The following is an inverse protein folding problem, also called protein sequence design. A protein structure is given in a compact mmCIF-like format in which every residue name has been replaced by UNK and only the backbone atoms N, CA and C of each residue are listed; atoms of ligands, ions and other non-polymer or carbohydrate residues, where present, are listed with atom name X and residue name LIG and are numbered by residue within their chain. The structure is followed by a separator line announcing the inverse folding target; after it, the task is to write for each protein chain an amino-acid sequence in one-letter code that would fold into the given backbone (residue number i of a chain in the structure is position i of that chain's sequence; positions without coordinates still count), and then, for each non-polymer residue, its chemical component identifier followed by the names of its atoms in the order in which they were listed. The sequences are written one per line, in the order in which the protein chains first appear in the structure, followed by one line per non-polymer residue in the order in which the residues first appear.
data_IF_093091696712
#
_entry.id   IF_093091696712
#
_cell.length_a   1.000
_cell.length_b   1.000
_cell.length_c   1.000
_cell.angle_alpha   90.00
_cell.angle_beta   90.00
_cell.angle_gamma   90.00
#
_symmetry.space_group_name_H-M   'P 1'
#
loop_
_entity.id
_entity.type
_entity.pdbx_description
1 polymer ?
#
# COMPACT_ATOMS: atom_id res chain seq x y z
N UNK A 1 26.99 -58.95 -55.15
CA UNK A 1 26.09 -58.19 -55.95
C UNK A 1 25.43 -57.53 -54.30
N UNK A 2 25.65 -56.59 -54.09
CA UNK A 2 25.05 -55.56 -52.80
C UNK A 2 24.41 -55.01 -53.33
N UNK A 3 23.43 -53.86 -52.58
CA UNK A 3 22.52 -52.67 -53.22
C UNK A 3 22.34 -52.36 -51.59
N UNK A 4 22.76 -50.90 -52.11
CA UNK A 4 22.83 -49.86 -51.05
C UNK A 4 21.64 -49.05 -51.13
N UNK A 5 20.80 -49.46 -49.86
CA UNK A 5 19.63 -48.77 -49.99
C UNK A 5 20.46 -46.96 -48.72
N UNK A 6 20.06 -45.94 -49.85
CA UNK A 6 20.14 -44.66 -48.53
C UNK A 6 18.84 -43.94 -48.30
N UNK A 7 18.62 -43.93 -47.16
CA UNK A 7 17.50 -43.25 -46.30
C UNK A 7 17.87 -41.86 -46.39
N UNK A 8 17.27 -40.96 -46.82
CA UNK A 8 16.84 -39.62 -46.68
C UNK A 8 16.25 -39.38 -45.79
N UNK A 9 16.93 -38.66 -44.33
CA UNK A 9 16.12 -38.22 -43.23
C UNK A 9 15.60 -36.88 -43.76
N UNK A 10 14.66 -36.19 -44.00
CA UNK A 10 13.83 -34.94 -44.40
C UNK A 10 13.86 -34.33 -42.66
N UNK A 11 14.35 -33.48 -42.56
CA UNK A 11 14.03 -32.74 -40.88
C UNK A 11 13.05 -32.00 -41.26
N UNK A 12 11.84 -32.00 -40.98
CA UNK A 12 10.91 -30.62 -41.27
C UNK A 12 10.89 -30.05 -39.61
N UNK A 13 11.71 -28.75 -39.53
CA UNK A 13 11.94 -27.79 -38.84
C UNK A 13 10.57 -27.19 -38.69
N UNK A 14 9.67 -26.93 -37.95
CA UNK A 14 8.46 -26.83 -37.75
C UNK A 14 8.47 -25.20 -36.95
N UNK A 15 8.94 -24.27 -37.44
CA UNK A 15 8.96 -22.63 -36.63
C UNK A 15 7.32 -22.44 -36.52
N UNK A 16 7.72 -22.49 -34.92
CA UNK A 16 6.05 -21.72 -34.34
C UNK A 16 6.57 -20.49 -34.61
N UNK A 17 6.12 -20.25 -34.61
CA UNK A 17 5.92 -18.32 -34.77
C UNK A 17 5.00 -17.77 -33.58
N UNK A 18 5.54 -17.86 -32.63
CA UNK A 18 5.05 -17.38 -30.97
C UNK A 18 4.38 -15.84 -31.84
N UNK A 19 3.04 -15.35 -31.80
CA UNK A 19 2.33 -14.34 -32.40
C UNK A 19 2.26 -14.11 -30.76
N UNK A 20 3.20 -13.18 -30.02
CA UNK A 20 2.33 -12.49 -29.32
C UNK A 20 1.55 -11.20 -29.80
N UNK A 21 0.14 -11.28 -29.57
CA UNK A 21 -0.58 -10.66 -29.08
C UNK A 21 0.05 -9.69 -28.35
N UNK A 22 0.21 -8.48 -29.10
CA UNK A 22 0.39 -7.11 -27.94
C UNK A 22 -1.22 -6.59 -28.04
N UNK A 23 -1.95 -6.93 -26.65
CA UNK A 23 -2.49 -6.28 -26.07
C UNK A 23 -3.18 -4.43 -27.18
N UNK A 24 -4.04 -4.34 -27.59
CA UNK A 24 -4.51 -3.11 -28.38
C UNK A 24 -4.95 -2.03 -26.84
N UNK A 25 -3.78 -1.03 -27.03
CA UNK A 25 -4.03 -0.14 -26.09
C UNK A 25 -5.89 0.35 -26.25
N UNK A 26 -6.57 0.72 -25.34
CA UNK A 26 -8.27 0.95 -26.16
C UNK A 26 -7.72 2.05 -26.08
N UNK A 27 -8.84 2.87 -26.39
CA UNK A 27 -8.82 4.34 -27.13
C UNK A 27 -9.02 4.87 -25.97
N UNK A 28 -8.03 6.58 -25.46
CA UNK A 28 -8.11 7.21 -24.44
C UNK A 28 -9.59 7.56 -24.26
N UNK A 29 -10.22 8.39 -23.14
CA UNK A 29 -11.51 8.21 -22.47
C UNK A 29 -11.66 9.35 -21.77
N UNK A 30 -11.84 10.30 -21.51
CA UNK A 30 -12.60 11.21 -20.33
C UNK A 30 -13.16 10.44 -19.19
N UNK A 31 -12.57 10.86 -17.88
CA UNK A 31 -13.07 10.64 -16.58
C UNK A 31 -13.78 11.89 -16.08
N UNK A 32 -14.63 11.77 -15.34
CA UNK A 32 -15.48 12.81 -14.59
C UNK A 32 -14.45 13.64 -13.73
N UNK A 33 -14.38 14.86 -13.83
CA UNK A 33 -13.45 15.73 -12.72
C UNK A 33 -14.91 16.46 -12.21
N UNK A 34 -15.07 16.58 -11.02
CA UNK A 34 -15.45 17.40 -9.76
C UNK A 34 -14.72 18.42 -8.87
N UNK A 35 -15.22 19.50 -8.89
CA UNK A 35 -14.87 21.11 -7.91
C UNK A 35 -13.99 20.44 -6.89
N UNK A 36 -12.95 20.89 -6.56
CA UNK A 36 -12.38 21.51 -5.00
C UNK A 36 -12.79 21.26 -3.72
N UNK A 37 -12.51 20.30 -3.21
CA UNK A 37 -13.08 20.09 -1.67
C UNK A 37 -12.36 20.71 -0.81
N UNK A 38 -11.22 20.70 -1.44
CA UNK A 38 -10.01 21.13 -0.51
C UNK A 38 -10.54 22.28 0.77
N UNK A 39 -9.82 21.69 1.90
CA UNK A 39 -9.82 22.57 3.34
C UNK A 39 -8.76 22.47 4.01
N UNK A 40 -8.34 23.25 4.22
CA UNK A 40 -7.03 23.72 5.05
C UNK A 40 -7.02 24.04 6.49
N UNK A 41 -6.90 23.45 7.65
CA UNK A 41 -6.74 23.39 8.97
C UNK A 41 -5.13 23.65 9.97
N UNK A 42 -5.07 23.88 10.87
CA UNK A 42 -3.73 23.93 11.31
C UNK A 42 -4.27 23.03 12.70
N UNK A 43 -3.21 21.86 12.75
CA UNK A 43 -3.88 21.77 14.43
C UNK A 43 -3.53 22.42 15.34
N UNK A 44 -4.31 22.32 15.95
CA UNK A 44 -4.20 23.01 17.32
C UNK A 44 -3.58 22.21 18.81
N UNK A 45 -2.89 21.33 18.63
CA UNK A 45 -2.05 20.43 19.62
C UNK A 45 -0.41 20.46 18.96
N UNK A 46 -0.67 20.30 17.72
CA UNK A 46 0.85 20.29 17.30
C UNK A 46 1.43 21.66 16.27
N UNK A 47 0.59 21.96 15.85
CA UNK A 47 0.60 22.85 14.78
C UNK A 47 0.92 22.97 13.20
N UNK A 48 0.56 21.11 13.35
CA UNK A 48 0.69 20.93 12.04
C UNK A 48 -0.06 21.13 10.78
N UNK A 49 0.28 21.63 9.65
CA UNK A 49 -0.67 22.06 8.66
C UNK A 49 -1.10 20.99 8.01
N UNK A 50 -2.72 20.66 7.91
CA UNK A 50 -3.50 19.87 7.68
C UNK A 50 -3.68 20.08 6.17
N UNK A 51 -4.24 19.26 5.29
CA UNK A 51 -4.98 19.91 4.52
C UNK A 51 -5.85 18.40 4.27
N UNK A 52 -7.32 18.44 4.32
CA UNK A 52 -8.59 17.27 4.12
C UNK A 52 -8.04 17.63 2.42
N UNK A 53 -8.60 16.69 1.83
CA UNK A 53 -8.93 16.53 0.35
C UNK A 53 -10.14 16.41 -0.44
N UNK A 54 -10.94 15.54 0.91
CA UNK A 54 -11.78 15.94 1.08
C UNK A 54 -12.86 16.30 1.77
N UNK A 55 -14.04 16.52 1.39
CA UNK A 55 -15.01 17.30 2.64
C UNK A 55 -16.74 16.39 2.55
N UNK A 56 -16.80 15.43 1.28
CA UNK A 56 -18.47 15.21 1.23
C UNK A 56 -18.80 14.01 2.43
N UNK A 57 -20.05 13.97 2.62
CA UNK A 57 -20.83 13.62 3.49
C UNK A 57 -20.78 11.93 3.59
N UNK A 58 -20.23 11.35 2.10
CA UNK A 58 -20.30 9.68 1.86
C UNK A 58 -18.63 9.91 2.66
N UNK A 59 -18.16 8.60 2.79
CA UNK A 59 -17.14 8.38 3.35
C UNK A 59 -16.01 8.44 2.36
N UNK A 60 -14.87 8.76 2.45
CA UNK A 60 -13.57 8.82 1.22
C UNK A 60 -12.54 8.26 2.50
N UNK A 61 -12.19 7.42 2.09
CA UNK A 61 -10.45 6.73 3.17
C UNK A 61 -9.50 6.57 2.03
N UNK A 62 -8.61 7.29 2.41
CA UNK A 62 -7.30 6.75 1.66
C UNK A 62 -6.60 5.09 1.56
N UNK A 63 -6.11 4.82 0.89
CA UNK A 63 -5.62 3.50 0.33
C UNK A 63 -5.26 2.44 1.63
N UNK A 64 -5.15 1.85 1.85
CA UNK A 64 -4.49 0.85 3.09
C UNK A 64 -2.67 1.16 3.19
N UNK A 65 -2.62 1.44 4.20
CA UNK A 65 -1.22 1.78 4.26
C UNK A 65 0.22 1.23 3.67
N UNK A 66 -0.02 0.12 3.01
CA UNK A 66 0.77 -0.57 2.10
C UNK A 66 1.16 -0.08 0.39
N UNK A 67 -0.59 0.48 0.09
CA UNK A 67 -0.36 0.14 -1.54
C UNK A 67 -0.40 2.25 -1.10
N UNK A 68 0.20 2.31 -2.43
CA UNK A 68 0.72 4.01 -3.14
C UNK A 68 -0.28 4.49 -3.06
N UNK A 69 -0.35 5.42 -2.69
CA UNK A 69 -1.70 6.70 -3.35
C UNK A 69 -1.51 7.76 -3.69
N UNK A 70 0.35 8.25 -4.17
CA UNK A 70 0.36 9.05 -5.04
C UNK A 70 1.07 8.42 -6.19
N UNK A 71 0.67 9.25 -7.41
CA UNK A 71 1.08 8.74 -8.74
C UNK A 71 2.53 8.97 -8.88
N UNK A 72 3.69 8.35 -9.72
CA UNK A 72 5.03 8.57 -10.20
C UNK A 72 5.56 10.08 -9.45
N UNK A 73 4.89 10.82 -10.88
CA UNK A 73 5.10 12.21 -10.55
C UNK A 73 4.91 13.40 -9.41
N UNK A 74 3.92 12.59 -8.59
CA UNK A 74 2.98 13.42 -7.68
C UNK A 74 2.13 14.40 -7.59
N UNK A 75 1.48 14.53 -9.25
CA UNK A 75 0.30 14.92 -9.52
C UNK A 75 -0.92 14.57 -8.98
N UNK A 76 -1.16 13.56 -9.06
CA UNK A 76 -2.59 12.93 -8.20
C UNK A 76 -2.34 12.13 -7.15
N UNK A 77 -3.22 11.98 -6.06
CA UNK A 77 -3.18 11.30 -5.25
C UNK A 77 -4.72 9.99 -5.67
N UNK A 78 -4.65 8.88 -5.67
CA UNK A 78 -5.73 7.96 -5.45
C UNK A 78 -5.99 7.50 -4.17
N UNK A 79 -7.72 6.97 -3.88
CA UNK A 79 -8.34 7.33 -2.48
C UNK A 79 -9.55 6.36 -2.95
N UNK A 80 -9.97 5.63 -2.24
CA UNK A 80 -11.31 5.06 -1.61
C UNK A 80 -12.39 5.69 -1.55
N UNK A 81 -13.57 5.52 -1.85
CA UNK A 81 -14.68 6.55 -1.90
C UNK A 81 -16.07 5.99 -1.99
N UNK A 82 -17.15 6.03 -1.03
CA UNK A 82 -18.28 5.55 -0.92
C UNK A 82 -19.73 6.20 -1.58
N UNK A 83 -18.98 7.01 -2.69
CA UNK A 83 -19.81 8.06 -3.47
C UNK A 83 -20.26 7.21 -4.28
N UNK A 84 -22.28 7.65 -4.54
CA UNK A 84 -22.91 6.70 -5.45
C UNK A 84 -22.51 5.27 -5.26
N UNK A 85 -22.59 4.45 -6.20
CA UNK A 85 -21.75 2.99 -6.42
C UNK A 85 -20.39 3.01 -5.80
N UNK A 86 -19.78 3.79 -5.14
CA UNK A 86 -18.64 3.60 -4.69
C UNK A 86 -17.46 3.22 -5.90
N UNK A 87 -16.24 2.80 -5.08
CA UNK A 87 -15.02 2.85 -6.15
C UNK A 87 -13.91 3.74 -5.70
N UNK A 88 -13.23 4.15 -6.53
CA UNK A 88 -12.03 4.73 -6.93
C UNK A 88 -11.69 6.28 -7.10
N UNK A 89 -11.30 7.22 -6.27
CA UNK A 89 -11.25 8.45 -6.89
C UNK A 89 -9.50 9.46 -7.05
N UNK A 90 -8.97 10.17 -7.62
CA UNK A 90 -8.51 10.91 -7.61
C UNK A 90 -8.38 12.15 -7.23
N UNK A 91 -7.49 12.45 -6.72
CA UNK A 91 -7.06 14.61 -6.23
C UNK A 91 -5.97 14.79 -6.99
N UNK A 92 -6.55 15.93 -7.75
CA UNK A 92 -5.02 16.60 -8.68
C UNK A 92 -4.46 17.55 -7.37
N UNK A 93 -3.25 17.30 -7.45
CA UNK A 93 -2.90 18.25 -6.51
C UNK A 93 -2.04 19.59 -6.71
N UNK A 94 -2.09 19.90 -7.87
CA UNK A 94 -1.90 21.30 -8.36
C UNK A 94 -3.41 22.28 -8.48
N UNK A 95 -4.45 21.77 -8.30
CA UNK A 95 -5.76 22.52 -8.35
C UNK A 95 -6.53 22.22 -6.84
N UNK A 96 -6.62 21.29 -6.78
CA UNK A 96 -7.50 20.22 -5.63
C UNK A 96 -8.74 19.81 -6.28
N UNK A 97 -8.74 19.80 -7.19
CA UNK A 97 -10.46 19.24 -8.48
C UNK A 97 -10.21 17.99 -7.65
N UNK A 98 -11.64 16.90 -7.67
CA UNK A 98 -11.23 15.68 -7.63
C UNK A 98 -11.42 15.05 -8.99
N UNK A 99 -11.16 13.83 -9.28
CA UNK A 99 -12.00 13.01 -10.44
C UNK A 99 -12.41 11.77 -10.28
N UNK A 100 -13.21 11.10 -11.02
CA UNK A 100 -13.35 9.60 -10.57
C UNK A 100 -12.87 9.25 -11.51
N UNK A 101 -12.00 7.48 -10.95
CA UNK A 101 -11.82 6.52 -11.50
C UNK A 101 -12.49 5.21 -11.86
N UNK A 102 -13.05 5.31 -13.18
CA UNK A 102 -13.96 4.07 -13.71
C UNK A 102 -13.61 3.66 -14.70
N UNK A 103 -13.87 2.30 -15.37
CA UNK A 103 -13.49 2.17 -16.90
C UNK A 103 -14.91 1.92 -17.54
N UNK A 104 -15.31 2.64 -18.77
CA UNK A 104 -16.38 1.91 -20.04
C UNK A 104 -17.31 0.97 -19.12
N UNK A 105 -16.36 -0.31 -18.61
CA UNK A 105 -17.22 -1.85 -17.93
C UNK A 105 -17.33 -1.67 -17.10
N UNK A 106 -17.13 -0.66 -16.24
CA UNK A 106 -17.94 -0.67 -14.52
C UNK A 106 -16.42 -0.03 -13.76
N UNK A 107 -16.63 0.04 -12.34
CA UNK A 107 -15.86 0.61 -11.36
C UNK A 107 -14.87 -0.23 -11.38
N UNK A 108 -13.42 0.39 -10.24
CA UNK A 108 -12.22 -0.15 -10.17
C UNK A 108 -12.20 -0.17 -8.74
N UNK A 109 -11.27 -1.17 -7.93
CA UNK A 109 -10.86 -1.14 -6.65
C UNK A 109 -9.31 -1.77 -6.43
N UNK A 110 -9.35 -2.43 -4.99
CA UNK A 110 -8.01 -2.83 -4.79
C UNK A 110 -7.11 -2.15 -5.35
N UNK A 111 -6.63 -1.51 -5.63
CA UNK A 111 -5.93 -0.77 -6.13
C UNK A 111 -4.64 0.05 -5.75
N UNK A 112 -3.32 0.34 -6.46
CA UNK A 112 -2.35 1.27 -6.19
C UNK A 112 -1.65 2.15 -7.25
N UNK A 113 -0.87 2.82 -6.55
CA UNK A 113 -0.37 3.46 -7.76
C UNK A 113 0.68 3.11 -8.15
N UNK A 114 1.02 3.19 -9.96
CA UNK A 114 2.26 2.78 -10.12
C UNK A 114 3.51 3.24 -10.00
N UNK A 115 4.41 2.78 -9.53
CA UNK A 115 6.28 3.08 -8.74
C UNK A 115 6.56 4.26 -10.41
N UNK A 116 6.70 3.73 -11.41
CA UNK A 116 7.41 4.58 -12.50
C UNK A 116 6.94 5.57 -13.41
N UNK A 117 5.70 5.45 -13.66
CA UNK A 117 4.39 6.14 -14.92
C UNK A 117 3.33 6.29 -13.88
N UNK A 118 2.60 7.75 -14.18
CA UNK A 118 1.54 7.96 -14.47
C UNK A 118 0.31 7.38 -14.74
N UNK A 119 0.04 6.18 -13.90
CA UNK A 119 -0.68 4.81 -14.25
C UNK A 119 -1.42 4.51 -12.70
N UNK A 120 -2.74 3.96 -12.75
CA UNK A 120 -3.55 3.07 -11.23
C UNK A 120 -3.52 1.30 -11.91
N UNK A 121 -2.48 0.60 -11.27
CA UNK A 121 -3.69 -0.94 -10.98
C UNK A 121 -4.24 -0.88 -10.15
N UNK A 122 -5.35 -1.71 -11.06
CA UNK A 122 -6.54 -2.07 -9.88
C UNK A 122 -6.91 -3.12 -10.61
N UNK A 123 -8.54 -3.64 -9.81
CA UNK A 123 -9.08 -4.81 -9.71
C UNK A 123 -10.69 -4.58 -10.83
N UNK A 124 -10.49 -4.89 -11.82
CA UNK A 124 -12.15 -4.54 -11.93
C UNK A 124 -12.66 -6.03 -12.45
N UNK A 125 -13.47 -6.73 -11.69
CA UNK A 125 -13.77 -8.23 -10.81
C UNK A 125 -12.70 -8.78 -10.80
N UNK A 126 -12.26 -9.82 -12.15
CA UNK A 126 -11.46 -10.55 -11.96
C UNK A 126 -10.16 -10.29 -13.01
N UNK A 127 -10.54 -9.06 -13.56
CA UNK A 127 -9.30 -8.31 -14.29
C UNK A 127 -8.25 -7.42 -13.51
N UNK A 128 -7.17 -8.38 -13.75
CA UNK A 128 -6.36 -6.82 -13.66
C UNK A 128 -5.82 -5.87 -14.39
N UNK A 129 -6.30 -4.54 -14.20
CA UNK A 129 -5.84 -3.27 -15.45
C UNK A 129 -5.58 -2.13 -14.72
N UNK A 130 -4.29 -2.00 -16.12
CA UNK A 130 -3.68 -0.74 -15.90
C UNK A 130 -4.60 0.63 -16.23
N UNK A 131 -4.57 1.02 -15.45
CA UNK A 131 -4.66 2.89 -16.24
C UNK A 131 -4.23 4.53 -16.29
N UNK A 132 -4.07 4.49 -17.68
CA UNK A 132 -2.76 5.17 -17.97
C UNK A 132 -3.11 6.89 -17.74
N UNK A 133 -2.96 6.95 -16.75
CA UNK A 133 -3.68 8.81 -16.27
C UNK A 133 -3.07 9.80 -16.90
N UNK A 134 -3.68 10.66 -17.94
CA UNK A 134 -3.11 12.05 -18.28
C UNK A 134 -4.16 13.77 -18.18
N UNK A 135 -2.99 14.00 -16.76
CA UNK A 135 -4.03 15.64 -16.48
C UNK A 135 -3.18 16.69 -17.61
N UNK A 136 -4.24 17.66 -17.62
CA UNK A 136 -4.30 18.34 -18.57
C UNK A 136 -5.01 19.37 -17.68
N UNK A 137 -4.26 20.37 -16.84
CA UNK A 137 -4.78 21.55 -15.77
C UNK A 137 -5.21 22.47 -16.55
N UNK A 138 -6.83 22.96 -16.00
CA UNK A 138 -6.60 24.14 -16.11
C UNK A 138 -6.32 25.30 -16.30
N UNK A 139 -6.53 26.07 -17.28
CA UNK A 139 -5.91 27.61 -17.18
C UNK A 139 -6.48 28.52 -15.47
N UNK A 140 -7.54 28.16 -15.69
CA UNK A 140 -8.17 29.04 -14.24
C UNK A 140 -8.91 28.28 -13.88
N UNK A 141 -8.60 27.80 -13.04
CA UNK A 141 -10.01 26.45 -12.34
C UNK A 141 -11.34 27.18 -11.61
N UNK A 142 -11.19 28.29 -11.69
CA UNK A 142 -12.60 29.35 -11.32
C UNK A 142 -13.32 29.08 -12.39
N UNK A 143 -12.95 29.13 -13.72
CA UNK A 143 -13.73 28.82 -14.65
C UNK A 143 -13.60 28.15 -15.40
N UNK A 144 -12.93 26.70 -15.51
CA UNK A 144 -12.72 25.60 -16.29
C UNK A 144 -12.66 24.31 -15.58
N UNK A 145 -12.71 23.49 -15.75
CA UNK A 145 -12.26 21.99 -15.34
C UNK A 145 -11.17 21.90 -15.96
N UNK A 146 -10.06 21.40 -15.45
CA UNK A 146 -9.03 20.50 -15.65
C UNK A 146 -9.62 18.89 -16.11
N UNK A 147 -9.19 18.81 -17.72
CA UNK A 147 -9.28 17.61 -18.29
C UNK A 147 -7.99 16.05 -17.95
N UNK A 148 -8.96 15.17 -17.63
CA UNK A 148 -8.00 13.87 -16.85
C UNK A 148 -8.85 12.66 -18.09
N UNK A 149 -7.59 12.28 -18.71
CA UNK A 149 -8.23 10.80 -19.73
C UNK A 149 -7.10 9.75 -19.29
N UNK A 150 -7.74 9.08 -19.76
CA UNK A 150 -7.04 7.49 -19.44
C UNK A 150 -7.21 6.75 -20.66
N UNK A 151 -5.97 5.80 -20.39
CA UNK A 151 -5.91 4.72 -21.60
C UNK A 151 -5.74 3.15 -20.65
N UNK A 152 -7.01 2.31 -21.05
CA UNK A 152 -6.64 1.03 -19.81
C UNK A 152 -6.21 0.03 -20.93
N UNK A 153 -5.16 -1.08 -19.77
CA UNK A 153 -4.77 -2.16 -20.86
C UNK A 153 -5.59 -3.54 -19.96
N UNK A 154 -5.97 -4.32 -20.33
CA UNK A 154 -5.93 -5.62 -19.04
C UNK A 154 -4.98 -6.35 -19.64
N UNK A 155 -4.18 -6.46 -17.68
CA UNK A 155 -2.75 -7.31 -18.07
C UNK A 155 -2.88 -8.53 -17.97
N UNK A 156 -4.33 -9.08 -17.21
CA UNK A 156 -4.52 -10.69 -17.19
C UNK A 156 -5.77 -11.17 -15.88
N UNK A 157 -6.11 -11.63 -16.53
CA UNK A 157 -7.74 -12.29 -15.53
C UNK A 157 -7.17 -13.29 -14.44
N UNK A 158 -7.43 -12.84 -13.34
CA UNK A 158 -7.24 -13.73 -11.96
C UNK A 158 -8.52 -15.28 -11.86
N UNK A 159 -7.80 -15.92 -11.59
CA UNK A 159 -8.96 -17.40 -10.99
C UNK A 159 -9.94 -17.03 -10.65
N UNK A 160 -10.67 -17.23 -10.95
CA UNK A 160 -12.48 -16.81 -10.01
C UNK A 160 -12.35 -17.17 -8.79
N UNK A 161 -12.44 -15.77 -7.22
CA UNK A 161 -12.14 -16.03 -6.04
C UNK A 161 -13.06 -15.19 -5.59
N UNK A 162 -13.78 -15.52 -4.25
CA UNK A 162 -14.30 -14.77 -3.13
C UNK A 162 -12.80 -13.82 -2.91
N UNK A 163 -12.99 -12.43 -2.52
CA UNK A 163 -12.10 -11.68 -2.22
C UNK A 163 -10.74 -12.22 -2.34
N UNK A 164 -10.06 -10.79 -2.79
CA UNK A 164 -8.65 -11.04 -3.10
C UNK A 164 -7.66 -9.77 -2.32
N UNK A 165 -6.60 -9.51 -1.74
CA UNK A 165 -6.06 -8.53 -1.48
C UNK A 165 -5.77 -7.22 -2.41
N UNK A 166 -5.51 -5.93 -2.13
CA UNK A 166 -5.15 -5.07 -2.91
C UNK A 166 -3.74 -5.62 -3.70
N UNK A 167 -3.82 -5.24 -5.22
CA UNK A 167 -2.31 -4.77 -5.99
C UNK A 167 -1.50 -4.55 -5.13
N UNK A 168 -0.16 -5.31 -4.97
CA UNK A 168 1.30 -4.18 -4.68
C UNK A 168 1.96 -4.76 -5.99
N UNK A 169 2.44 -3.84 -6.36
CA UNK A 169 3.75 -3.75 -7.25
C UNK A 169 5.35 -3.52 -6.39
N UNK A 170 5.93 -4.08 -7.14
CA UNK A 170 7.71 -4.48 -6.96
C UNK A 170 8.31 -3.42 -6.72
N UNK A 171 9.55 -3.59 -6.15
CA UNK A 171 10.45 -2.66 -5.83
C UNK A 171 11.37 -1.94 -7.63
N UNK A 172 11.24 -2.69 -8.30
CA UNK A 172 11.81 -2.32 -9.76
C UNK A 172 10.52 -1.92 -10.64
N UNK A 173 8.95 -1.87 -10.47
CA UNK A 173 7.72 -1.48 -10.88
C UNK A 173 7.90 -2.40 -12.71
N UNK A 174 8.01 -3.72 -12.45
CA UNK A 174 7.93 -4.26 -13.08
C UNK A 174 6.96 -5.87 -13.03
N UNK A 175 6.51 -5.86 -12.05
CA UNK A 175 5.41 -7.18 -11.46
C UNK A 175 4.87 -6.62 -10.57
N UNK A 176 3.49 -7.38 -10.43
CA UNK A 176 2.42 -7.11 -9.38
C UNK A 176 2.27 -8.53 -8.64
N UNK A 177 1.87 -8.34 -6.85
CA UNK A 177 1.17 -9.42 -6.51
C UNK A 177 0.07 -9.21 -6.09
N UNK A 178 -0.64 -10.34 -6.10
CA UNK A 178 -1.87 -10.32 -5.08
C UNK A 178 -2.10 -11.74 -4.39
N UNK A 179 -3.29 -11.60 -3.26
CA UNK A 179 -2.98 -12.81 -2.68
C UNK A 179 -4.53 -12.87 -2.49
N UNK A 180 -5.03 -14.42 -2.98
CA UNK A 180 -6.53 -14.87 -2.82
C UNK A 180 -6.55 -15.90 -1.59
N UNK A 181 -7.39 -15.26 -0.71
CA UNK A 181 -7.71 -16.11 0.42
C UNK A 181 -8.02 -17.72 0.08
N UNK A 182 -7.83 -18.60 0.60
CA UNK A 182 -8.31 -19.77 0.26
C UNK A 182 -9.51 -20.12 0.59
N UNK A 183 -9.79 -21.11 0.52
CA UNK A 183 -11.68 -21.80 1.04
C UNK A 183 -11.51 -22.80 2.06
N UNK A 184 -12.14 -22.16 3.50
CA UNK A 184 -12.07 -23.62 4.19
C UNK A 184 -12.35 -24.87 3.70
N UNK A 185 -11.59 -25.48 4.18
CA UNK A 185 -11.32 -26.88 3.51
C UNK A 185 -11.24 -27.25 1.94
N UNK A 186 -10.88 -26.26 1.34
CA UNK A 186 -10.91 -26.98 0.03
C UNK A 186 -9.75 -26.14 -0.60
N UNK A 187 -9.34 -24.96 -0.71
CA UNK A 187 -8.60 -24.20 -1.15
C UNK A 187 -7.83 -23.84 -0.34
N UNK A 188 -5.93 -24.15 -0.82
CA UNK A 188 -5.24 -23.04 0.21
C UNK A 188 -4.95 -21.82 0.09
N UNK A 189 -4.59 -20.32 0.60
CA UNK A 189 -4.40 -19.54 -0.16
C UNK A 189 -3.30 -19.15 -0.83
N UNK A 190 -3.04 -18.55 -1.80
CA UNK A 190 -2.05 -18.38 -2.78
C UNK A 190 -1.86 -17.21 -3.25
N UNK A 191 -0.34 -16.72 -3.29
CA UNK A 191 -0.30 -15.46 -3.66
C UNK A 191 0.58 -16.12 -5.32
N UNK A 192 0.15 -14.60 -6.65
CA UNK A 192 0.25 -14.49 -7.47
C UNK A 192 1.01 -13.56 -7.82
N UNK A 193 1.93 -13.62 -8.51
CA UNK A 193 3.08 -12.63 -9.28
C UNK A 193 2.60 -12.52 -11.01
N UNK A 194 2.86 -11.44 -11.39
CA UNK A 194 2.30 -10.72 -12.87
C UNK A 194 2.89 -10.07 -13.09
N UNK A 195 3.92 -10.77 -14.30
CA UNK A 195 4.53 -9.73 -15.29
C UNK A 195 3.63 -8.87 -15.69
N UNK A 196 3.65 -7.27 -15.95
CA UNK A 196 3.10 -6.26 -16.23
C UNK A 196 3.55 -6.16 -17.40
N UNK A 197 4.25 -6.37 -18.47
CA UNK A 197 4.40 -6.44 -19.53
C UNK A 197 3.77 -7.51 -20.39
N UNK A 198 3.84 -8.58 -20.30
CA UNK A 198 3.45 -9.82 -20.91
C UNK A 198 2.42 -9.99 -20.18
N UNK A 199 1.85 -9.69 -18.61
CA UNK A 199 0.90 -10.82 -18.22
C UNK A 199 0.92 -11.75 -17.45
N UNK A 200 2.05 -12.40 -17.72
CA UNK A 200 1.88 -13.73 -17.30
C UNK A 200 2.01 -13.85 -15.86
N UNK A 201 1.13 -14.83 -15.35
CA UNK A 201 0.60 -14.87 -13.77
C UNK A 201 1.23 -15.79 -13.57
N UNK A 202 1.96 -16.31 -12.23
CA UNK A 202 2.55 -17.44 -11.79
C UNK A 202 2.13 -17.48 -9.98
N UNK A 203 1.80 -18.52 -10.15
CA UNK A 203 1.52 -19.11 -8.40
C UNK A 203 3.08 -19.23 -7.53
N UNK A 204 3.45 -18.13 -6.97
CA UNK A 204 4.44 -17.91 -6.34
C UNK A 204 4.33 -18.51 -4.77
N UNK A 205 3.22 -18.62 -4.56
CA UNK A 205 3.61 -19.40 -2.87
C UNK A 205 1.78 -19.99 -2.75
N UNK A 206 1.96 -21.37 -1.94
CA UNK A 206 0.95 -21.48 -1.37
C UNK A 206 1.03 -21.60 -0.22
N UNK A 207 0.41 -21.33 0.56
CA UNK A 207 -0.03 -21.23 2.19
C UNK A 207 -0.30 -22.83 3.04
N UNK A 208 0.63 -23.48 3.45
CA UNK A 208 0.43 -24.89 3.42
C UNK A 208 -0.49 -25.18 4.39
N UNK A 209 -0.94 -24.49 5.42
CA UNK A 209 -2.10 -25.33 5.77
C UNK A 209 -2.75 -24.63 6.43
N UNK A 210 -4.54 -24.47 5.98
CA UNK A 210 -5.79 -23.86 6.18
C UNK A 210 -6.13 -24.38 8.20
N UNK A 211 -7.16 -23.79 8.14
CA UNK A 211 -7.45 -21.74 8.28
C UNK A 211 -6.08 -21.25 8.37
N UNK A 212 -4.78 -20.99 7.29
CA UNK A 212 -3.94 -20.05 7.12
C UNK A 212 -4.78 -18.66 6.46
N UNK A 213 -4.10 -17.44 7.31
CA UNK A 213 -4.38 -16.32 7.09
C UNK A 213 -3.19 -15.81 6.30
N UNK A 214 -4.14 -15.09 4.51
CA UNK A 214 -3.06 -14.73 4.25
C UNK A 214 -3.48 -13.62 4.06
N UNK A 215 -2.94 -12.37 4.67
CA UNK A 215 -3.52 -10.69 4.36
C UNK A 215 -2.07 -9.82 3.70
N UNK A 216 -2.34 -8.72 3.67
CA UNK A 216 -0.92 -7.74 3.45
C UNK A 216 0.07 -8.49 2.81
N UNK A 217 -0.23 -8.62 1.32
CA UNK A 217 0.37 -9.07 0.40
C UNK A 217 1.53 -8.16 -0.46
N UNK A 218 2.52 -8.18 0.04
CA UNK A 218 3.06 -6.60 -0.29
C UNK A 218 4.79 -7.09 -0.61
N UNK A 219 5.29 -6.81 -1.55
CA UNK A 219 6.79 -6.68 -2.13
C UNK A 219 7.62 -5.94 -1.48
N UNK A 220 8.67 -6.40 -1.34
CA UNK A 220 9.86 -5.38 -0.55
C UNK A 220 9.80 -4.47 -1.60
N UNK A 221 9.97 -3.04 -0.79
CA UNK A 221 11.19 -1.52 -1.66
C UNK A 221 12.39 -2.01 -2.02
N UNK A 222 13.16 -2.85 -1.66
CA UNK A 222 14.60 -2.92 -2.10
C UNK A 222 14.86 -4.19 -2.77
N UNK A 223 14.31 -5.39 -2.87
CA UNK A 223 14.50 -6.22 -3.41
C UNK A 223 13.04 -6.90 -4.06
N UNK A 224 13.60 -6.97 -5.66
CA UNK A 224 12.63 -7.51 -6.23
C UNK A 224 12.10 -8.66 -6.40
N UNK A 225 12.53 -9.94 -5.75
CA UNK A 225 12.39 -10.95 -5.18
C UNK A 225 11.65 -11.49 -3.91
N UNK A 226 11.54 -10.43 -3.01
CA UNK A 226 11.08 -10.88 -1.90
C UNK A 226 9.51 -10.28 -1.62
N UNK A 227 8.84 -10.93 -1.33
CA UNK A 227 7.21 -10.99 -0.68
C UNK A 227 6.91 -11.27 0.45
N UNK A 228 6.32 -10.42 1.60
CA UNK A 228 5.66 -10.58 2.61
C UNK A 228 4.27 -10.90 2.88
N UNK A 229 3.75 -11.54 3.70
CA UNK A 229 2.26 -11.75 3.99
C UNK A 229 2.00 -11.91 5.18
N UNK A 230 0.96 -11.56 5.79
CA UNK A 230 0.07 -11.61 7.57
C UNK A 230 -0.08 -12.98 7.42
N UNK A 231 0.33 -13.76 8.31
CA UNK A 231 -0.37 -15.26 8.10
C UNK A 231 -1.43 -15.27 9.90
N UNK A 232 -1.60 -16.39 10.35
CA UNK A 232 -2.02 -16.59 11.45
C UNK A 232 -1.02 -16.57 12.50
N UNK A 233 0.27 -17.44 12.59
CA UNK A 233 0.82 -17.32 13.19
C UNK A 233 2.37 -18.24 12.94
N UNK A 234 3.62 -18.26 12.78
CA UNK A 234 3.97 -16.27 13.23
C UNK A 234 2.86 -15.82 11.87
N UNK A 235 2.59 -14.30 12.13
CA UNK A 235 2.34 -13.24 11.47
C UNK A 235 3.10 -12.76 10.75
N UNK A 236 4.26 -12.65 10.73
CA UNK A 236 5.01 -12.08 9.86
C UNK A 236 5.98 -13.12 9.11
N UNK A 237 5.64 -13.70 7.97
CA UNK A 237 6.34 -13.92 6.63
C UNK A 237 6.57 -13.41 5.73
N UNK A 238 8.06 -14.23 5.29
CA UNK A 238 8.51 -13.44 3.79
C UNK A 238 8.89 -14.59 2.72
N UNK A 239 8.72 -14.41 1.56
CA UNK A 239 8.72 -15.66 0.35
C UNK A 239 9.94 -14.81 -0.67
N UNK A 240 10.70 -15.88 -0.82
CA UNK A 240 11.62 -15.57 -1.83
C UNK A 240 11.07 -16.21 -3.16
N UNK A 241 10.35 -15.65 -4.00
CA UNK A 241 9.54 -15.52 -5.20
C UNK A 241 10.62 -16.74 -5.91
N UNK A 242 11.85 -16.66 -6.38
CA UNK A 242 12.53 -17.51 -7.19
C UNK A 242 12.60 -18.65 -6.73
N UNK A 243 12.82 -18.44 -5.33
CA UNK A 243 13.53 -20.47 -4.75
C UNK A 243 11.85 -20.50 -3.92
N UNK A 244 10.92 -19.82 -3.86
CA UNK A 244 9.42 -20.37 -3.44
C UNK A 244 9.83 -20.89 -1.81
N UNK A 245 10.50 -20.45 -1.38
CA UNK A 245 10.95 -20.42 0.27
C UNK A 245 10.04 -19.54 1.33
N UNK A 246 9.09 -19.68 1.76
CA UNK A 246 9.06 -19.19 2.93
C UNK A 246 9.74 -18.98 4.42
N UNK A 247 9.69 -18.26 5.04
CA UNK A 247 10.20 -17.99 6.66
C UNK A 247 9.79 -17.33 6.97
N UNK A 248 10.12 -17.05 8.55
CA UNK A 248 9.33 -15.78 9.29
C UNK A 248 10.54 -15.34 9.92
N UNK A 249 11.24 -13.54 9.33
CA UNK A 249 12.39 -13.30 9.71
C UNK A 249 12.09 -12.64 11.40
N UNK A 250 10.76 -12.81 12.19
CA UNK A 250 10.73 -12.41 13.64
C UNK A 250 10.50 -14.07 14.50
N UNK A 251 11.16 -14.00 15.42
CA UNK A 251 10.63 -14.85 16.39
C UNK A 251 9.58 -14.38 17.06
N UNK A 252 8.29 -14.51 16.56
CA UNK A 252 7.03 -14.27 17.49
C UNK A 252 7.07 -14.92 18.53
N UNK A 253 6.48 -14.25 19.74
CA UNK A 253 6.19 -15.10 21.11
C UNK A 253 4.56 -15.62 20.75
N UNK A 254 4.06 -16.87 21.28
CA UNK A 254 3.32 -17.14 21.01
C UNK A 254 1.39 -16.41 21.83
N UNK A 255 2.36 -15.55 22.80
CA UNK A 255 0.66 -14.79 23.28
C UNK A 255 1.56 -12.93 23.37
N UNK A 256 2.27 -12.89 21.94
CA UNK A 256 2.70 -11.80 21.62
C UNK A 256 1.49 -11.45 20.13
N UNK A 257 0.86 -10.44 20.54
CA UNK A 257 0.60 -9.78 18.80
C UNK A 257 1.36 -9.16 18.55
N UNK A 258 1.74 -9.54 16.97
CA UNK A 258 1.83 -8.89 15.96
C UNK A 258 0.72 -8.48 15.16
N UNK A 259 0.90 -7.18 14.89
CA UNK A 259 0.02 -6.42 13.54
C UNK A 259 0.66 -5.46 12.60
N UNK A 260 0.25 -4.88 11.19
CA UNK A 260 0.38 -4.05 10.61
C UNK A 260 1.82 -4.05 10.45
N UNK A 261 2.45 -5.09 9.86
CA UNK A 261 3.67 -4.92 9.08
C UNK A 261 3.60 -4.49 7.91
N UNK A 262 4.72 -3.15 7.20
CA UNK A 262 4.98 -2.54 6.20
C UNK A 262 6.44 -3.04 5.99
N UNK A 263 6.97 -3.23 4.60
CA UNK A 263 8.26 -3.14 4.08
C UNK A 263 9.28 -1.78 4.16
N UNK A 264 9.94 -1.59 4.59
CA UNK A 264 10.61 -0.43 4.43
C UNK A 264 12.20 -0.22 3.71
N UNK A 265 13.19 0.28 3.87
CA UNK A 265 14.40 0.40 2.76
C UNK A 265 15.34 -0.47 3.43
N UNK A 266 16.57 -1.65 2.86
CA UNK A 266 17.01 -2.01 2.96
C UNK A 266 16.99 -3.66 3.18
N UNK A 267 15.54 -3.95 2.86
CA UNK A 267 14.95 -5.62 3.90
C UNK A 267 14.53 -4.99 4.79
N UNK A 268 13.84 -3.73 5.37
CA UNK A 268 13.81 -4.25 6.77
C UNK A 268 12.19 -3.98 6.80
N UNK A 269 11.47 -4.90 8.02
CA UNK A 269 9.72 -4.54 8.11
C UNK A 269 9.60 -3.67 9.53
N UNK A 270 8.87 -2.82 9.30
CA UNK A 270 8.30 -2.25 10.38
C UNK A 270 7.25 -2.53 10.23
N UNK A 271 6.66 -3.03 12.48
CA UNK A 271 5.57 -3.27 12.24
C UNK A 271 4.68 -3.45 13.82
N UNK A 272 3.94 -3.44 14.28
CA UNK A 272 3.06 -3.26 15.89
C UNK A 272 3.23 -4.17 16.58
N UNK A 273 3.60 -4.61 17.59
CA UNK A 273 3.73 -5.44 18.26
C UNK A 273 3.99 -5.38 19.67
N UNK A 274 3.38 -6.35 20.84
CA UNK A 274 2.99 -6.36 22.41
C UNK A 274 2.87 -7.26 22.83
N UNK A 275 1.89 -7.09 23.83
CA UNK A 275 1.11 -7.61 24.52
C UNK A 275 -0.26 -8.55 23.89
N UNK A 276 -0.75 -9.43 23.99
CA UNK A 276 -2.28 -9.52 23.36
C UNK A 276 -3.28 -9.24 24.31
N UNK A 277 -3.43 -8.09 24.92
CA UNK A 277 -4.66 -7.86 25.21
C UNK A 277 -5.47 -6.44 24.89
N UNK A 278 -6.46 -6.85 24.52
CA UNK A 278 -7.11 -5.96 23.58
C UNK A 278 -8.61 -5.14 24.70
N UNK A 279 -8.53 -4.13 24.39
CA UNK A 279 -7.87 -2.95 23.22
C UNK A 279 -6.51 -2.41 24.18
N UNK A 280 -5.78 -2.79 25.43
CA UNK A 280 -5.05 -2.21 26.34
C UNK A 280 -3.88 -2.95 25.88
N UNK A 281 -3.28 -3.20 24.50
CA UNK A 281 -1.97 -4.19 24.44
C UNK A 281 -1.16 -3.36 24.26
N UNK A 282 0.20 -3.81 25.32
CA UNK A 282 1.13 -2.91 25.35
C UNK A 282 2.28 -2.91 24.00
N UNK A 283 1.72 -2.66 22.48
CA UNK A 283 1.78 -2.06 21.80
C UNK A 283 2.55 -1.22 20.94
N UNK A 284 3.96 -1.65 21.02
CA UNK A 284 5.66 -0.68 20.16
C UNK A 284 5.32 -0.71 18.65
N UNK A 285 6.16 0.07 17.86
CA UNK A 285 6.52 -0.04 16.73
C UNK A 285 8.30 -0.46 16.78
N UNK A 286 8.47 -1.45 16.14
CA UNK A 286 9.37 -2.41 15.75
C UNK A 286 9.62 -2.42 14.62
N UNK A 287 10.83 -2.57 14.19
CA UNK A 287 11.78 -3.34 12.98
C UNK A 287 12.18 -3.95 13.11
N UNK A 288 12.49 -5.30 12.06
CA UNK A 288 12.99 -6.11 12.08
C UNK A 288 13.36 -6.16 10.25
N UNK A 289 14.99 -6.40 10.26
CA UNK A 289 16.29 -6.89 9.32
C UNK A 289 15.69 -8.34 8.70
N UNK A 290 15.22 -8.51 7.73
CA UNK A 290 14.80 -9.54 7.17
C UNK A 290 15.72 -10.45 7.02
N UNK A 291 17.17 -10.00 6.92
CA UNK A 291 18.38 -11.05 6.35
C UNK A 291 18.78 -11.69 7.42
N UNK A 292 18.96 -10.90 8.43
CA UNK A 292 19.66 -11.08 10.06
C UNK A 292 18.61 -11.62 11.06
N UNK A 293 17.30 -11.09 11.20
CA UNK A 293 16.66 -11.57 12.02
C UNK A 293 16.51 -10.49 13.42
N UNK A 294 17.71 -9.37 12.74
CA UNK A 294 17.70 -8.37 14.29
C UNK A 294 16.54 -7.63 14.04
N UNK A 295 16.52 -7.80 15.55
CA UNK A 295 15.14 -6.51 15.92
C UNK A 295 15.23 -5.25 16.63
N UNK A 296 15.41 -4.10 16.15
CA UNK A 296 14.48 -3.09 17.71
C UNK A 296 13.33 -2.00 17.61
N UNK A 297 13.34 -1.94 18.42
CA UNK A 297 12.12 -0.64 19.17
C UNK A 297 12.53 0.51 18.88
N UNK A 298 11.43 0.82 17.79
CA UNK A 298 11.76 2.29 17.00
C UNK A 298 11.09 3.22 17.87
N UNK A 299 9.63 3.02 18.38
CA UNK A 299 8.53 3.74 19.52
C UNK A 299 8.08 2.85 20.43
N UNK A 300 8.45 3.02 22.08
CA UNK A 300 7.72 2.15 23.04
C UNK A 300 6.04 2.85 22.89
N UNK A 301 5.44 1.52 23.27
CA UNK A 301 4.14 1.89 23.48
C UNK A 301 4.06 1.58 25.42
N UNK A 302 2.66 1.47 25.76
CA UNK A 302 2.76 1.31 26.83
C UNK A 302 3.52 -0.17 27.43
N UNK A 303 4.08 0.07 28.34
CA UNK A 303 4.78 -0.92 29.13
C UNK A 303 3.99 -2.15 30.31
N UNK A 304 3.40 -0.92 30.89
CA UNK A 304 2.98 -1.29 32.41
C UNK A 304 1.29 -0.69 32.02
N UNK A 305 0.44 -1.00 31.27
CA UNK A 305 -0.90 -0.10 30.93
C UNK A 305 -1.77 -0.56 32.04
N UNK A 306 -1.56 1.35 32.70
CA UNK A 306 -2.68 1.47 34.13
C UNK A 306 -3.52 2.63 33.59
N UNK A 307 -4.88 2.47 33.69
CA UNK A 307 -6.01 3.11 33.79
C UNK A 307 -6.87 2.62 33.11
N UNK A 308 -8.46 3.30 32.18
CA UNK A 308 -9.21 2.78 31.92
C UNK A 308 -8.16 2.28 30.02
N UNK A 309 -9.07 1.13 29.55
CA UNK A 309 -8.91 0.47 28.42
C UNK A 309 -8.66 2.17 27.24
N UNK A 310 -9.59 2.60 27.40
CA UNK A 310 -9.52 3.96 26.43
C UNK A 310 -8.38 4.66 27.06
N UNK A 311 -7.88 4.99 27.82
CA UNK A 311 -6.27 5.93 27.79
C UNK A 311 -5.26 5.24 28.01
N UNK A 312 -5.46 3.68 27.89
CA UNK A 312 -4.37 3.26 27.53
C UNK A 312 -3.69 3.05 26.38
N UNK A 313 -5.23 2.93 25.05
CA UNK A 313 -5.11 3.12 23.71
C UNK A 313 -4.56 4.11 23.19
N UNK A 314 -3.97 5.20 23.89
CA UNK A 314 -3.20 6.34 23.67
C UNK A 314 -1.92 6.70 23.11
N UNK A 315 -1.46 5.06 24.04
CA UNK A 315 -0.47 5.31 24.63
C UNK A 315 0.23 4.11 23.53
N UNK A 316 -0.61 3.12 22.90
CA UNK A 316 -0.43 2.05 22.39
C UNK A 316 -0.41 2.55 20.12
N UNK A 317 0.56 1.91 19.51
CA UNK A 317 0.18 1.74 18.22
C UNK A 317 0.11 0.85 17.83
N UNK A 318 -0.80 1.04 16.26
CA UNK A 318 -1.82 0.11 16.06
C UNK A 318 -1.25 -0.23 14.28
N UNK A 319 -1.05 0.67 13.50
CA UNK A 319 -0.51 0.81 12.02
C UNK A 319 0.46 1.60 12.29
N UNK A 320 1.86 0.58 10.96
CA UNK A 320 2.71 1.55 10.87
C UNK A 320 3.07 1.71 9.64
N UNK A 321 4.15 2.80 8.49
CA UNK A 321 4.08 2.94 7.59
C UNK A 321 5.78 3.39 7.35
N UNK A 322 6.69 2.61 6.85
CA UNK A 322 7.83 3.82 6.45
C UNK A 322 8.25 4.13 5.11
N UNK A 323 8.90 5.98 5.32
CA UNK A 323 9.11 6.61 4.36
C UNK A 323 10.01 5.98 3.06
N UNK A 324 9.91 6.01 1.50
CA UNK A 324 11.01 5.43 1.17
C UNK A 324 12.06 5.63 1.02
N UNK A 325 12.47 7.21 1.79
CA UNK A 325 13.61 7.68 1.66
C UNK A 325 14.29 7.18 3.06
N UNK A 326 13.85 6.23 3.52
CA UNK A 326 14.38 5.58 4.76
C UNK A 326 14.31 6.38 6.26
N UNK A 327 14.19 7.92 5.85
CA UNK A 327 14.25 9.08 7.41
C UNK A 327 12.95 8.86 8.54
N UNK A 328 11.66 8.46 8.32
CA UNK A 328 10.62 8.44 8.72
C UNK A 328 9.73 7.07 9.05
N UNK A 329 9.72 6.55 9.99
CA UNK A 329 8.22 5.44 10.15
C UNK A 329 7.18 6.44 10.71
N UNK A 330 5.71 6.61 10.17
CA UNK A 330 4.83 6.84 10.80
C UNK A 330 3.73 5.30 11.53
N UNK A 331 3.33 6.12 12.80
CA UNK A 331 2.17 5.23 13.43
C UNK A 331 1.50 5.88 13.60
N UNK A 332 -0.03 5.29 13.77
CA UNK A 332 -1.43 5.78 14.64
C UNK A 332 -1.65 4.82 15.97
N UNK A 333 -2.29 5.36 16.42
CA UNK A 333 -2.99 4.44 17.77
C UNK A 333 -4.94 4.40 17.84
N UNK A 334 -5.35 4.00 18.64
CA UNK A 334 -6.59 3.71 18.84
C UNK A 334 -7.41 5.16 18.24
N UNK A 335 -6.60 6.59 19.02
CA UNK A 335 -7.36 7.60 18.91
C UNK A 335 -7.46 8.30 17.36
N UNK A 336 -6.54 7.87 16.64
CA UNK A 336 -5.97 8.48 15.88
C UNK A 336 -4.99 9.58 15.70
N UNK A 337 -4.54 9.43 16.85
CA UNK A 337 -3.18 9.99 16.85
C UNK A 337 -1.91 9.52 15.83
N UNK A 338 -1.42 10.60 15.55
CA UNK A 338 -0.30 10.30 14.45
C UNK A 338 1.01 10.54 14.59
N UNK A 339 1.86 9.70 14.70
CA UNK A 339 3.12 9.94 15.31
C UNK A 339 4.18 9.41 14.18
N UNK A 340 5.64 10.81 13.87
CA UNK A 340 5.93 10.56 13.20
C UNK A 340 7.19 9.89 13.94
N UNK A 341 8.52 9.05 13.57
CA UNK A 341 9.27 8.38 14.27
C UNK A 341 10.66 8.66 13.56
N UNK A 342 11.60 9.27 13.83
CA UNK A 342 13.09 8.89 13.34
C UNK A 342 13.86 7.77 13.15
N UNK A 343 13.71 7.49 12.06
CA UNK A 343 14.71 5.92 11.72
C UNK A 343 15.10 5.74 12.43
N UNK A 344 16.64 6.69 12.22
CA UNK A 344 17.75 6.50 13.06
C UNK A 344 18.02 6.29 14.46
N UNK A 345 16.96 7.35 14.87
CA UNK A 345 17.26 7.86 16.45
C UNK A 345 16.22 7.43 17.22
N UNK A 346 15.37 6.41 16.51
CA UNK A 346 13.84 6.04 17.38
C UNK A 346 13.26 7.78 18.16
N UNK A 347 13.55 8.20 17.39
CA UNK A 347 12.58 9.64 18.01
C UNK A 347 11.58 9.53 17.37
N UNK A 348 10.13 9.66 18.23
CA UNK A 348 9.16 10.06 18.08
C UNK A 348 8.45 11.24 18.49
N UNK A 349 7.85 11.97 17.28
CA UNK A 349 7.14 13.17 17.04
C UNK A 349 5.80 12.89 16.91
N UNK A 350 4.55 13.39 18.09
CA UNK A 350 3.53 13.78 17.38
C UNK A 350 3.14 15.11 16.53
N UNK A 351 2.76 14.25 15.28
CA UNK A 351 2.54 15.10 13.88
C UNK A 351 1.19 15.70 14.03
N UNK A 352 -0.16 14.77 14.33
CA UNK A 352 -1.69 15.53 14.62
C UNK A 352 -2.59 14.65 16.03
N UNK A 353 -3.41 14.80 15.89
CA UNK A 353 -3.94 13.70 17.12
C UNK A 353 -5.07 13.84 16.92
N UNK A 354 -6.26 13.41 17.56
CA UNK A 354 -7.71 13.13 17.68
C UNK A 354 -8.23 12.96 16.01
N UNK A 355 -7.64 12.14 15.18
CA UNK A 355 -8.33 12.15 13.44
C UNK A 355 -10.09 10.57 13.97
N UNK A 356 -9.72 9.98 15.33
CA UNK A 356 -10.80 9.11 15.37
C UNK A 356 -11.57 8.98 16.75
N UNK A 357 -12.44 8.38 17.09
CA UNK A 357 -12.90 8.24 18.11
C UNK A 357 -12.54 7.11 18.60
N UNK A 358 -12.44 7.04 20.00
CA UNK A 358 -11.91 5.66 20.19
C UNK A 358 -13.10 4.72 19.91
N UNK A 359 -12.73 3.49 19.84
CA UNK A 359 -13.77 2.37 19.35
C UNK A 359 -14.91 2.31 18.10
N UNK A 360 -14.39 3.72 17.34
CA UNK A 360 -15.61 4.22 16.56
C UNK A 360 -14.88 4.50 15.47
N UNK A 361 -15.51 4.43 14.04
CA UNK A 361 -15.05 4.73 12.58
C UNK A 361 -13.52 4.10 12.22
N UNK A 362 -13.51 4.23 11.05
CA UNK A 362 -11.94 3.83 10.68
C UNK A 362 -11.37 4.13 11.04
N UNK A 363 -9.83 3.37 11.14
CA UNK A 363 -8.75 3.50 11.46
C UNK A 363 -7.84 4.74 10.10
N UNK A 364 -6.66 5.66 11.07
CA UNK A 364 -6.43 6.37 9.99
C UNK A 364 -5.37 5.98 8.88
N UNK A 365 -5.17 4.41 8.45
CA UNK A 365 -4.37 3.52 7.68
C UNK A 365 -3.03 4.38 7.54
N UNK A 366 -2.33 4.98 8.40
CA UNK A 366 -1.14 6.33 7.71
C UNK A 366 -0.37 5.72 6.41
N UNK A 367 -0.33 6.44 5.47
CA UNK A 367 0.77 6.01 4.09
C UNK A 367 1.88 7.72 4.37
N UNK A 368 2.69 7.32 3.23
CA UNK A 368 3.54 8.71 2.87
C UNK A 368 3.74 8.92 1.56
N UNK A 369 3.72 9.96 1.55
CA UNK A 369 4.04 10.35 -0.38
C UNK A 369 5.45 10.15 -0.62
N UNK A 370 5.81 10.60 -2.13
CA UNK A 370 7.00 9.77 -2.46
C UNK A 370 8.20 10.67 -1.77
N UNK A 371 8.37 11.93 -1.33
CA UNK A 371 9.46 12.59 -0.43
C UNK A 371 9.23 12.34 0.81
N UNK A 372 8.83 11.55 1.40
CA UNK A 372 8.65 11.55 2.80
C UNK A 372 8.59 12.97 3.76
N UNK A 373 7.84 13.67 3.00
CA UNK A 373 7.26 15.12 3.74
C UNK A 373 5.89 15.01 4.08
N UNK A 374 5.21 14.55 3.65
CA UNK A 374 3.95 14.24 3.86
C UNK A 374 3.08 12.78 4.49
N UNK A 375 2.42 13.32 5.20
CA UNK A 375 1.58 11.64 5.79
C UNK A 375 0.04 12.21 4.97
N UNK A 376 -0.61 10.78 4.59
CA UNK A 376 -1.95 10.67 4.19
C UNK A 376 -2.73 9.86 4.94
N UNK A 377 -3.52 10.42 5.63
CA UNK A 377 -4.93 9.17 6.25
C UNK A 377 -5.96 9.57 6.01
N UNK A 378 -7.15 8.22 7.26
CA UNK A 378 -8.31 8.51 7.45
C UNK A 378 -8.61 9.67 8.47
N UNK A 379 -9.18 10.74 8.39
CA UNK A 379 -9.72 11.73 9.71
C UNK A 379 -11.11 11.45 9.54
N UNK A 380 -11.37 11.43 10.81
CA UNK A 380 -13.01 11.74 10.98
C UNK A 380 -13.39 13.16 11.79
N UNK A 381 -12.33 13.45 12.04
CA UNK A 381 -12.72 15.13 12.45
C UNK A 381 -13.59 16.13 12.03
N UNK A 382 -13.98 15.96 10.52
CA UNK A 382 -15.23 16.20 9.95
C UNK A 382 -16.90 15.61 9.98
N UNK A 383 -16.73 14.83 10.89
CA UNK A 383 -18.10 13.93 11.27
C UNK A 383 -18.03 13.20 10.77
N UNK A 384 -17.53 12.59 9.71
CA UNK A 384 -17.09 11.36 8.52
C UNK A 384 -16.29 10.96 7.84
N UNK A 385 -15.32 9.58 7.57
CA UNK A 385 -13.74 9.37 7.15
C UNK A 385 -13.93 10.70 5.87
N UNK A 386 -12.81 11.45 6.15
CA UNK A 386 -12.31 12.48 5.12
C UNK A 386 -10.80 12.02 4.87
N UNK A 387 -10.26 11.80 3.43
CA UNK A 387 -9.05 12.31 3.02
C UNK A 387 -7.91 13.15 3.85
N UNK A 388 -7.21 12.88 4.33
CA UNK A 388 -6.60 14.29 5.05
C UNK A 388 -5.28 13.98 4.80
N UNK A 389 -4.07 15.10 4.70
CA UNK A 389 -2.74 14.76 4.64
C UNK A 389 -2.24 15.78 5.48
N UNK A 390 -1.16 15.57 6.73
CA UNK A 390 -0.62 16.55 7.25
C UNK A 390 0.51 16.65 6.61
N UNK A 391 1.87 18.09 6.35
CA UNK A 391 2.82 18.19 6.53
C UNK A 391 3.81 18.34 7.31
N UNK A 392 4.90 17.60 7.03
CA UNK A 392 5.62 17.63 8.00
C UNK A 392 6.92 18.89 7.81
N UNK A 393 6.72 19.38 9.22
CA UNK A 393 7.23 21.04 9.12
C UNK A 393 9.16 21.25 8.43
N UNK A 394 9.20 22.03 7.76
CA UNK A 394 10.54 21.89 7.05
C UNK A 394 11.70 21.75 7.88
N UNK A 395 11.86 22.46 9.06
CA UNK A 395 12.87 22.08 10.07
C UNK A 395 12.96 21.33 10.27
N UNK A 396 11.61 19.97 11.02
CA UNK A 396 12.08 18.50 11.62
C UNK A 396 12.60 17.92 9.89
N UNK A 397 12.13 18.13 8.86
CA UNK A 397 12.86 17.56 7.82
C UNK A 397 14.93 17.57 7.87
N UNK A 398 14.98 19.18 7.78
CA UNK A 398 16.10 19.37 7.89
C UNK A 398 17.16 19.13 8.95
N UNK A 399 16.91 19.00 10.22
CA UNK A 399 16.99 18.07 11.78
C UNK A 399 17.47 16.89 11.52
N UNK A 400 16.40 15.96 10.74
CA UNK A 400 16.83 14.13 10.30
C UNK A 400 18.16 14.28 9.64
N UNK A 401 18.40 15.00 8.18
CA UNK A 401 19.20 15.13 7.24
C UNK A 401 21.04 15.62 7.73
N UNK A 402 21.04 16.01 9.27
CA UNK A 402 22.15 16.32 9.77
C UNK A 402 23.23 15.39 10.47
N UNK A 403 24.39 14.76 10.01
CA UNK A 403 24.34 13.58 10.17
C UNK A 403 24.65 13.90 12.01
N UNK A 404 24.73 12.70 13.11
CA UNK A 404 25.09 12.88 13.86
C UNK A 404 26.19 13.29 14.55
N UNK A 405 26.67 14.78 15.05
CA UNK A 405 27.67 14.68 15.47
C UNK A 405 28.35 14.16 16.40
N UNK A 406 29.39 13.29 16.24
CA UNK A 406 29.60 12.33 17.06
C UNK A 406 30.27 13.34 18.91
N UNK A 407 29.79 12.90 19.67
CA UNK A 407 30.22 13.10 20.67
C UNK A 407 31.17 12.05 21.35
N UNK A 408 32.47 12.56 21.07
CA UNK A 408 33.69 11.89 21.61
C UNK A 408 33.64 11.68 22.89
#
# INVERSE_FOLDING_TARGET
MFTHFKFFCVFVVALCASVFATAAEADAYRLEVLPSESKQETDPGTGAQLTYLTTHSASDTNLYFHERSWSSDSSFIIFNSARESGGLMGYIVATGELFRITTPQGAVGAATAAKNKNAVFALRGDEVVELNITIALAKDPKQERSVVTTSERVICRLPAASGTTALNENCDGTKLAVGRPGTVGSELPVIFTIDQQSGEMKEAYHVPTPPEFMWHVQWSRTSPNLLSFAGSYPRLNVVDVDTGKAFSPYNQLRDELVTHEHWWVNDQIVFCSGTHQQPAEDSHVKVVDVKTGTTRILAPGSWWPTGTDEEIAKQNYWHCAGSEDGRWVVADNWHGDITIIEGKNARPIMLTTGHRNYGKGDHPHVGWDRAGSQVIFTSHKLGNPNVCIATIAQKMQEDNTTPAVGKQ
#
